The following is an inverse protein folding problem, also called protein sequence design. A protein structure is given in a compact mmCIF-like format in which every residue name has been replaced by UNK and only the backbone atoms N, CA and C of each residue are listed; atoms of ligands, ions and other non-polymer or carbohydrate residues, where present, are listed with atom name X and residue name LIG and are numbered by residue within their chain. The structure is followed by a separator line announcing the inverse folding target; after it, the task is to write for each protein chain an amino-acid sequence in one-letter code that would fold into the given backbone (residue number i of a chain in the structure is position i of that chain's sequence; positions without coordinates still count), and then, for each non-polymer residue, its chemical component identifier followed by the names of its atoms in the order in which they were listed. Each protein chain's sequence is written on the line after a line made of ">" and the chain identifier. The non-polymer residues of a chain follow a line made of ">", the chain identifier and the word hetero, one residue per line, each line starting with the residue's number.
data_IF_375542949626
#
_entry.id   IF_375542949626
#
_cell.length_a   1.000
_cell.length_b   1.000
_cell.length_c   1.000
_cell.angle_alpha   90.00
_cell.angle_beta   90.00
_cell.angle_gamma   90.00
#
_symmetry.space_group_name_H-M   'P 1'
#
loop_
_entity.id
_entity.type
_entity.pdbx_description
1 polymer ?
#
# COMPACT_ATOMS: atom_id res chain seq x y z
N UNK A 1 -7.38 1.43 -7.64
CA UNK A 1 -7.93 0.47 -6.56
C UNK A 1 -6.60 -0.20 -5.82
N UNK A 2 -6.92 -0.71 -4.81
CA UNK A 2 -5.46 -0.73 -3.67
C UNK A 2 -5.93 -2.46 -3.80
N UNK A 3 -4.90 -3.53 -3.46
CA UNK A 3 -5.39 -4.49 -3.23
C UNK A 3 -3.79 -4.75 -2.57
N UNK A 4 -4.46 -5.90 -1.18
CA UNK A 4 -3.53 -6.16 -0.45
C UNK A 4 -3.94 -7.88 -0.28
N UNK A 5 -3.07 -8.73 -1.10
CA UNK A 5 -3.69 -10.33 -0.35
C UNK A 5 -3.28 -10.67 0.69
N UNK A 6 -4.04 -12.28 0.83
CA UNK A 6 -4.25 -12.95 1.99
C UNK A 6 -2.54 -13.59 2.68
N UNK A 7 -2.59 -14.58 3.80
CA UNK A 7 -1.50 -14.77 3.99
C UNK A 7 -0.72 -15.58 2.91
N UNK A 8 -1.18 -15.81 2.24
CA UNK A 8 -0.64 -16.48 0.64
C UNK A 8 -0.01 -15.89 -0.27
N UNK A 9 -0.11 -14.35 0.11
CA UNK A 9 -0.05 -13.69 -1.17
C UNK A 9 -1.48 -13.43 -2.25
N UNK A 10 -1.23 -13.15 -3.56
CA UNK A 10 -2.03 -12.58 -4.42
C UNK A 10 -1.80 -13.89 -5.84
N UNK A 11 -2.99 -13.89 -6.57
CA UNK A 11 -2.79 -15.35 -7.59
C UNK A 11 -1.91 -14.24 -8.45
N UNK A 12 -1.50 -15.03 -9.68
CA UNK A 12 -0.72 -14.96 -10.70
C UNK A 12 -1.67 -13.87 -11.70
N UNK A 13 -2.57 -14.32 -11.76
CA UNK A 13 -3.81 -13.65 -12.73
C UNK A 13 -4.09 -11.98 -12.31
N UNK A 14 -3.94 -12.03 -10.73
CA UNK A 14 -3.95 -10.36 -10.26
C UNK A 14 -2.79 -9.70 -10.30
N UNK A 15 -1.71 -10.26 -10.65
CA UNK A 15 -0.61 -9.56 -10.90
C UNK A 15 -0.08 -9.26 -11.92
N UNK A 16 -0.58 -10.13 -12.98
CA UNK A 16 -0.72 -9.81 -14.62
C UNK A 16 -1.52 -9.00 -14.53
N UNK A 17 -2.83 -8.69 -14.05
CA UNK A 17 -3.45 -7.63 -14.64
C UNK A 17 -3.29 -6.16 -13.95
N UNK A 18 -2.26 -5.84 -12.97
CA UNK A 18 -1.98 -4.80 -11.85
C UNK A 18 -1.12 -4.00 -13.00
N UNK A 19 -2.01 -3.02 -13.29
CA UNK A 19 -1.36 -1.61 -13.82
C UNK A 19 0.16 -1.14 -13.34
N UNK A 20 0.15 -1.31 -11.96
CA UNK A 20 1.31 -0.96 -11.36
C UNK A 20 1.79 -2.04 -9.66
N UNK A 21 2.73 -2.70 -10.01
CA UNK A 21 3.31 -3.14 -8.49
C UNK A 21 3.77 -2.45 -7.44
N UNK A 22 3.40 -1.90 -6.34
CA UNK A 22 3.58 -1.28 -5.51
C UNK A 22 4.55 -2.19 -4.32
N UNK A 23 5.77 -1.83 -4.09
CA UNK A 23 6.56 -2.28 -2.86
C UNK A 23 6.83 -1.60 -1.36
N UNK A 24 6.29 -1.84 -0.37
CA UNK A 24 6.48 -0.74 0.51
C UNK A 24 8.05 -1.41 1.89
N UNK A 25 8.77 -2.56 1.18
CA UNK A 25 9.46 -2.75 2.19
C UNK A 25 10.03 -3.68 1.60
N UNK A 26 11.22 -4.57 1.64
CA UNK A 26 11.42 -6.00 1.46
C UNK A 26 11.36 -6.96 2.41
N UNK A 27 10.78 -6.56 3.68
CA UNK A 27 9.88 -7.08 5.03
C UNK A 27 8.67 -7.49 4.38
N UNK A 28 8.04 -8.99 5.18
CA UNK A 28 6.82 -9.38 5.14
C UNK A 28 6.58 -8.45 6.16
N UNK A 29 5.21 -8.17 5.82
CA UNK A 29 3.92 -7.61 6.57
C UNK A 29 3.06 -8.46 6.91
N UNK A 30 2.56 -8.80 8.04
CA UNK A 30 1.16 -9.15 8.45
C UNK A 30 -0.12 -8.33 7.55
N UNK A 31 -0.74 -8.78 6.76
CA UNK A 31 -2.04 -8.23 5.65
C UNK A 31 -2.88 -7.04 6.87
N UNK A 32 -3.37 -7.47 7.61
CA UNK A 32 -3.79 -6.33 8.93
C UNK A 32 -3.10 -5.35 8.82
N UNK A 33 -1.90 -4.95 8.98
CA UNK A 33 -0.87 -4.31 9.93
C UNK A 33 -0.75 -3.16 7.99
N UNK A 34 -0.65 -4.16 6.98
CA UNK A 34 -0.27 -3.90 5.89
C UNK A 34 -1.17 -3.34 5.28
N UNK A 35 -2.77 -3.06 5.27
CA UNK A 35 -3.91 -1.95 5.37
C UNK A 35 -3.68 -0.88 6.05
N UNK A 36 -2.97 -1.10 7.26
CA UNK A 36 -3.35 0.46 8.07
C UNK A 36 -1.77 1.03 7.36
N UNK A 37 -0.88 0.55 7.74
CA UNK A 37 0.20 1.08 6.88
C UNK A 37 0.00 1.59 5.23
N UNK A 38 -0.92 1.26 3.83
CA UNK A 38 -1.20 1.57 3.06
C UNK A 38 -2.11 3.11 3.71
N UNK A 39 -2.79 2.71 3.97
CA UNK A 39 -4.23 3.82 5.04
C UNK A 39 -3.16 5.19 4.98
N UNK A 40 -2.62 5.05 5.97
CA UNK A 40 -1.31 6.03 6.93
C UNK A 40 -0.61 6.76 5.42
N UNK A 41 -0.09 5.70 4.42
CA UNK A 41 0.44 6.06 3.56
C UNK A 41 -0.08 7.66 2.74
N UNK A 42 -1.13 6.45 1.89
CA UNK A 42 -2.16 7.45 1.42
C UNK A 42 -2.99 9.04 2.02
N UNK A 43 -2.91 8.86 3.32
CA UNK A 43 -3.62 10.09 4.12
C UNK A 43 -2.05 11.31 3.52
N UNK A 44 -0.92 10.71 3.94
CA UNK A 44 0.37 11.57 3.76
C UNK A 44 0.89 11.81 2.34
N UNK A 45 0.22 10.89 1.17
CA UNK A 45 0.89 11.54 0.00
C UNK A 45 -0.64 12.39 -0.41
N UNK A 46 -2.13 12.39 0.78
CA UNK A 46 -2.51 13.39 0.31
C UNK A 46 -2.50 14.97 0.79
N UNK A 47 -2.17 14.74 2.31
CA UNK A 47 -1.34 15.68 2.90
C UNK A 47 -0.33 16.92 1.97
N UNK A 48 0.68 16.42 1.82
CA UNK A 48 1.79 15.94 0.43
C UNK A 48 1.35 17.41 -0.70
N UNK A 49 0.09 16.45 -1.07
CA UNK A 49 -0.51 17.03 -2.37
C UNK A 49 -1.20 18.21 -1.98
N UNK A 50 -1.65 18.44 -0.81
CA UNK A 50 -2.30 19.58 -0.99
C UNK A 50 -1.32 21.00 -0.06
N UNK A 51 -0.07 20.76 -0.24
CA UNK A 51 1.20 21.45 0.57
C UNK A 51 0.58 21.67 2.33
N UNK A 52 0.00 20.99 2.48
CA UNK A 52 -0.36 20.99 4.08
C UNK A 52 0.64 20.50 4.73
N UNK A 53 0.63 21.00 6.26
CA UNK A 53 1.86 20.47 6.68
C UNK A 53 1.67 19.00 7.38
N UNK A 54 2.36 18.17 7.27
CA UNK A 54 2.54 16.72 7.31
C UNK A 54 3.34 16.15 7.78
N UNK A 55 3.83 15.98 9.17
CA UNK A 55 4.77 15.63 10.20
C UNK A 55 6.33 16.34 9.52
N UNK A 56 6.86 16.88 10.61
CA UNK A 56 8.07 17.05 10.63
C UNK A 56 9.31 16.00 10.88
#
# INVERSE_FOLDING_TARGET
>A
MFIIGGSLGLDRRVLDRADYKLSFSRMTFPHQLMRVILLEQVYRAYRISNNEPYHK
#
